data_IF_297138512402
#
_entry.id   IF_297138512402
#
_cell.length_a   1.000
_cell.length_b   1.000
_cell.length_c   1.000
_cell.angle_alpha   90.00
_cell.angle_beta   90.00
_cell.angle_gamma   90.00
#
_symmetry.space_group_name_H-M   'P 1'
#
loop_
_entity.id
_entity.type
_entity.pdbx_description
1 polymer ?
#
# COMPACT_ATOMS: atom_id res chain seq x y z
N UNK A 1 14.34 -11.95 16.99
CA UNK A 1 15.64 -10.73 16.67
C UNK A 1 15.99 -10.77 15.29
N UNK A 2 16.10 -11.37 14.30
CA UNK A 2 16.43 -11.85 12.94
C UNK A 2 15.22 -10.86 12.26
N UNK A 3 13.66 -11.50 11.99
CA UNK A 3 12.82 -10.94 11.64
C UNK A 3 12.69 -9.32 11.64
N UNK A 4 13.00 -9.13 12.84
CA UNK A 4 13.16 -7.60 13.34
C UNK A 4 13.78 -6.55 12.96
N UNK A 5 14.86 -7.04 12.55
CA UNK A 5 16.38 -6.21 11.85
C UNK A 5 16.02 -6.27 10.47
N UNK A 6 15.73 -6.94 9.85
CA UNK A 6 15.32 -7.28 8.56
C UNK A 6 14.33 -6.19 7.94
N UNK A 7 13.26 -6.45 8.94
CA UNK A 7 11.99 -5.52 8.93
C UNK A 7 12.31 -3.93 9.15
N UNK A 8 13.13 -3.84 10.13
CA UNK A 8 13.82 -2.68 9.92
C UNK A 8 14.54 -2.25 9.08
N UNK A 9 14.95 -2.72 8.47
CA UNK A 9 16.03 -2.68 7.54
C UNK A 9 15.11 -2.40 5.82
N UNK A 10 14.00 -3.09 5.96
CA UNK A 10 12.86 -2.67 4.46
C UNK A 10 11.87 -1.66 4.82
N UNK A 11 11.91 -1.25 6.03
CA UNK A 11 11.36 -0.39 6.62
C UNK A 11 12.07 1.19 6.39
N UNK A 12 13.50 1.22 7.39
CA UNK A 12 14.40 2.25 6.95
C UNK A 12 14.58 2.60 5.01
N UNK A 13 14.85 1.38 4.39
CA UNK A 13 14.89 1.66 3.38
C UNK A 13 13.79 2.80 2.63
N UNK A 14 11.99 1.90 2.97
CA UNK A 14 10.96 2.40 2.70
C UNK A 14 11.00 4.11 2.51
N UNK A 15 11.13 4.34 4.25
CA UNK A 15 11.23 5.28 4.68
C UNK A 15 12.34 6.36 4.06
N UNK A 16 13.49 6.02 4.45
CA UNK A 16 14.91 6.73 4.33
C UNK A 16 15.09 6.87 3.31
N UNK A 17 14.18 6.84 1.98
CA UNK A 17 14.27 7.55 0.52
C UNK A 17 13.30 8.71 0.57
N UNK A 18 12.25 8.70 1.37
CA UNK A 18 11.57 10.03 1.40
C UNK A 18 11.48 10.76 2.19
N UNK A 19 12.36 10.42 3.09
CA UNK A 19 12.67 11.51 4.38
C UNK A 19 14.00 12.46 4.23
N UNK A 20 15.10 12.04 2.96
CA UNK A 20 16.00 13.00 3.01
C UNK A 20 15.95 14.82 2.57
N UNK A 21 15.67 15.08 3.49
CA UNK A 21 15.39 16.96 2.95
C UNK A 21 14.16 17.66 3.13
N UNK A 22 14.63 18.86 3.73
CA UNK A 22 13.76 20.20 3.29
C UNK A 22 13.22 20.56 1.87
N UNK A 23 13.43 19.50 0.82
CA UNK A 23 13.13 19.64 -0.65
C UNK A 23 12.27 18.71 -1.27
N UNK A 24 11.50 19.08 -2.45
CA UNK A 24 10.85 18.63 -3.26
C UNK A 24 10.77 17.26 -3.83
N UNK A 25 10.08 16.29 -3.37
CA UNK A 25 10.34 14.90 -3.67
C UNK A 25 10.19 14.80 -5.40
N UNK A 26 10.99 14.57 -6.53
CA UNK A 26 10.98 14.67 -7.77
C UNK A 26 9.77 13.42 -8.26
N UNK A 27 9.37 12.58 -7.32
CA UNK A 27 8.40 11.31 -7.63
C UNK A 27 6.88 11.83 -7.39
N UNK A 28 6.95 11.92 -5.89
CA UNK A 28 5.48 12.93 -5.29
C UNK A 28 5.51 14.02 -5.95
N UNK A 29 6.08 14.85 -6.64
CA UNK A 29 5.44 16.22 -7.60
C UNK A 29 5.33 15.63 -8.81
N UNK A 30 5.51 14.63 -9.14
CA UNK A 30 4.96 13.86 -10.25
C UNK A 30 3.51 13.57 -10.13
N UNK A 31 3.39 12.70 -9.00
CA UNK A 31 2.20 12.02 -8.64
C UNK A 31 1.80 13.08 -8.86
N UNK A 32 1.78 14.07 -7.88
CA UNK A 32 0.77 15.18 -7.39
C UNK A 32 0.36 16.11 -9.06
N UNK A 33 1.57 15.87 -10.33
CA UNK A 33 1.05 16.42 -11.43
C UNK A 33 -0.20 15.67 -12.47
N UNK A 34 0.29 14.50 -11.87
CA UNK A 34 -0.67 13.65 -12.57
C UNK A 34 -2.30 13.67 -11.91
N UNK A 35 -2.43 13.56 -10.47
CA UNK A 35 -3.42 14.19 -9.88
C UNK A 35 -4.10 14.85 -10.28
N UNK A 36 -3.30 16.00 -10.51
CA UNK A 36 -4.26 17.61 -10.75
C UNK A 36 -4.90 17.61 -12.27
N UNK A 37 -3.67 16.81 -13.39
CA UNK A 37 -3.45 17.08 -14.83
C UNK A 37 -5.00 16.25 -15.19
N UNK A 38 -5.44 14.55 -14.60
CA UNK A 38 -6.34 13.86 -14.77
C UNK A 38 -7.20 14.32 -13.85
N UNK A 39 -7.33 14.86 -12.67
CA UNK A 39 -8.81 14.74 -11.59
C UNK A 39 -8.72 13.59 -11.06
N UNK A 40 -7.49 13.42 -10.63
CA UNK A 40 -7.86 11.71 -10.32
C UNK A 40 -8.33 11.40 -8.92
N UNK A 41 -8.17 12.59 -8.12
CA UNK A 41 -8.87 12.97 -6.97
C UNK A 41 -9.26 14.46 -6.90
N UNK A 42 -9.88 14.66 -5.63
CA UNK A 42 -10.76 15.16 -5.72
C UNK A 42 -10.98 16.08 -4.04
N UNK A 43 -11.38 17.45 -4.15
CA UNK A 43 -11.69 17.33 -2.16
C UNK A 43 -12.87 17.22 -1.86
N UNK A 44 -12.29 16.06 -0.40
CA UNK A 44 -13.16 15.47 -0.09
C UNK A 44 -12.74 13.89 -0.39
N UNK A 45 -12.56 13.62 -1.06
CA UNK A 45 -12.40 12.11 -1.59
C UNK A 45 -11.46 11.46 -0.76
N UNK A 46 -11.98 9.76 -0.64
CA UNK A 46 -11.30 8.55 0.12
C UNK A 46 -10.44 8.06 -0.64
N UNK A 47 -9.28 7.81 -0.30
CA UNK A 47 -8.39 7.39 -1.39
C UNK A 47 -8.02 6.24 -0.31
N UNK A 48 -8.30 5.54 -0.80
CA UNK A 48 -7.51 4.02 -0.55
C UNK A 48 -6.66 3.04 -1.53
N UNK A 49 -5.41 2.98 -1.35
CA UNK A 49 -4.21 2.53 -1.98
C UNK A 49 -3.89 1.19 -2.06
N UNK A 50 -4.26 0.45 -2.86
CA UNK A 50 -3.63 -1.13 -2.48
C UNK A 50 -2.21 -1.58 -2.23
N UNK A 51 -1.80 -1.65 -1.22
CA UNK A 51 -0.67 -2.35 -0.76
C UNK A 51 -0.39 -3.66 -0.88
N UNK A 52 0.37 -3.86 -1.43
CA UNK A 52 0.76 -5.59 -1.79
C UNK A 52 2.01 -5.66 -0.63
N UNK A 53 2.89 -4.82 -0.11
CA UNK A 53 4.29 -4.87 0.50
C UNK A 53 5.60 -4.91 -0.55
N UNK A 54 5.14 -4.92 -2.00
CA UNK A 54 6.08 -4.50 -2.73
C UNK A 54 6.83 -2.75 -3.34
N UNK A 55 7.84 -3.04 -3.87
CA UNK A 55 8.37 -1.63 -3.89
C UNK A 55 7.29 -0.96 -4.90
N UNK A 56 6.61 -1.16 -5.70
CA UNK A 56 5.99 -0.45 -6.56
C UNK A 56 4.58 0.60 -5.62
N UNK A 57 3.82 -0.47 -5.05
CA UNK A 57 2.95 -0.11 -3.89
C UNK A 57 2.86 0.97 -2.55
N UNK A 58 4.82 0.38 -1.93
CA UNK A 58 5.18 1.10 -1.18
C UNK A 58 5.52 2.54 -0.63
N UNK A 59 5.93 2.37 -2.56
CA UNK A 59 6.33 3.59 -3.32
C UNK A 59 5.20 4.77 -3.35
N UNK A 60 4.16 4.44 -4.17
CA UNK A 60 2.78 4.81 -4.29
C UNK A 60 2.08 5.51 -2.83
N UNK A 61 2.04 4.65 -1.85
CA UNK A 61 1.78 5.07 -0.96
C UNK A 61 2.65 6.10 0.04
N UNK A 62 3.98 6.00 -0.21
CA UNK A 62 4.61 6.58 0.63
C UNK A 62 5.11 7.99 0.00
N UNK A 63 4.79 8.45 -1.63
CA UNK A 63 4.47 10.07 -2.33
C UNK A 63 3.18 10.24 -1.75
N UNK A 64 2.15 9.50 -1.71
CA UNK A 64 0.84 9.79 -1.37
C UNK A 64 0.61 10.51 0.19
N UNK A 65 1.43 10.10 1.04
CA UNK A 65 1.55 10.30 2.42
C UNK A 65 2.69 11.51 2.59
N UNK A 66 3.56 11.94 1.38
CA UNK A 66 4.31 12.94 1.56
C UNK A 66 3.41 14.14 1.43
N UNK A 67 2.80 13.95 -0.01
CA UNK A 67 2.04 14.91 -0.47
C UNK A 67 0.91 14.94 0.71
N UNK A 68 -0.08 14.42 1.08
CA UNK A 68 -0.99 14.58 2.48
C UNK A 68 0.36 15.19 3.22
N UNK A 69 1.09 14.90 3.97
CA UNK A 69 1.73 15.97 5.21
C UNK A 69 2.49 16.77 4.85
N UNK A 70 2.42 17.25 3.53
CA UNK A 70 2.67 18.70 3.34
C UNK A 70 1.89 19.30 2.77
N UNK A 71 0.12 18.88 2.81
CA UNK A 71 -1.17 19.82 2.37
C UNK A 71 -0.99 19.81 0.80
N UNK A 72 -0.59 19.28 -0.04
CA UNK A 72 -0.39 19.31 -1.58
C UNK A 72 -1.66 18.18 -2.22
N UNK A 73 -1.93 17.58 -1.38
CA UNK A 73 -3.19 16.59 -1.49
C UNK A 73 -4.38 17.53 -1.87
N UNK A 74 -5.60 17.83 -2.74
CA UNK A 74 -6.40 18.41 -2.34
C UNK A 74 -7.10 18.13 -1.10
N UNK A 75 -8.04 19.23 -0.50
CA UNK A 75 -8.48 19.71 0.78
C UNK A 75 -9.37 18.35 1.04
N UNK A 76 -9.86 18.14 2.26
CA UNK A 76 -10.36 16.90 2.99
C UNK A 76 -10.00 15.74 2.85
N UNK A 77 -8.76 15.21 1.87
CA UNK A 77 -8.84 14.03 1.09
C UNK A 77 -8.57 13.06 2.45
N UNK A 78 -9.23 12.14 2.75
CA UNK A 78 -8.46 10.97 3.76
C UNK A 78 -7.85 9.87 2.89
N UNK A 79 -6.72 9.39 3.60
CA UNK A 79 -6.14 8.14 2.83
C UNK A 79 -6.06 7.12 3.81
N UNK A 80 -5.93 6.04 2.79
CA UNK A 80 -6.12 4.80 3.83
C UNK A 80 -5.24 3.73 2.76
N UNK A 81 -5.19 2.15 3.55
CA UNK A 81 -4.45 0.97 2.73
C UNK A 81 -5.22 0.11 2.60
N UNK A 82 -5.38 -0.70 2.14
CA UNK A 82 -5.46 -2.33 2.05
C UNK A 82 -4.55 -3.27 1.42
N UNK A 83 -4.59 -4.47 2.53
CA UNK A 83 -3.41 -5.11 1.74
C UNK A 83 -4.25 -6.26 1.72
N UNK A 84 -4.09 -7.24 0.69
CA UNK A 84 -4.92 -8.93 0.68
C UNK A 84 -3.32 -9.70 0.79
N UNK A 85 -3.87 -10.61 1.85
CA UNK A 85 -2.81 -11.95 1.79
C UNK A 85 -3.28 -12.76 1.19
N UNK A 86 -2.96 -13.23 -0.11
CA UNK A 86 -3.38 -14.40 -0.80
C UNK A 86 -2.97 -16.21 -0.36
N UNK A 87 -1.92 -15.91 0.61
CA UNK A 87 -1.81 -17.23 1.46
C UNK A 87 -0.78 -17.92 0.63
N UNK A 88 -0.30 -17.91 -0.29
CA UNK A 88 0.24 -18.74 -1.21
C UNK A 88 1.50 -19.01 -1.18
N UNK A 89 2.19 -18.09 -0.05
CA UNK A 89 3.91 -18.28 0.02
C UNK A 89 3.86 -18.70 1.15
N UNK A 90 2.91 -19.00 2.14
CA UNK A 90 3.18 -19.17 3.39
C UNK A 90 3.96 -18.36 4.40
N UNK A 91 5.04 -18.13 4.81
CA UNK A 91 6.11 -17.68 5.86
C UNK A 91 5.58 -15.54 5.17
N UNK A 92 6.48 -16.05 3.71
CA UNK A 92 6.75 -14.39 3.11
C UNK A 92 5.34 -14.17 3.21
N UNK A 93 4.33 -14.60 2.79
CA UNK A 93 3.03 -13.55 2.61
C UNK A 93 2.61 -13.11 4.23
N UNK A 94 2.95 -13.82 5.38
CA UNK A 94 3.29 -13.13 6.81
C UNK A 94 4.11 -12.33 6.91
N UNK A 95 5.36 -12.35 6.69
CA UNK A 95 6.44 -11.19 6.46
C UNK A 95 5.77 -9.79 5.79
N UNK A 96 4.99 -10.28 4.33
CA UNK A 96 4.84 -8.81 3.70
C UNK A 96 3.54 -8.53 4.57
N UNK A 97 2.94 -9.07 5.16
CA UNK A 97 1.81 -8.73 6.25
C UNK A 97 1.95 -7.58 7.49
N UNK A 98 3.39 -8.35 7.85
CA UNK A 98 3.56 -7.52 8.96
C UNK A 98 4.43 -6.73 9.19
N UNK A 99 4.89 -6.15 7.50
CA UNK A 99 5.93 -5.63 7.03
C UNK A 99 4.74 -3.84 7.14
N UNK A 100 3.76 -4.73 5.94
CA UNK A 100 2.96 -3.20 5.76
C UNK A 100 2.07 -2.83 6.99
N UNK A 101 1.84 -3.72 7.71
CA UNK A 101 1.27 -3.15 9.42
C UNK A 101 2.26 -2.38 9.76
N UNK A 102 3.33 -2.51 10.01
CA UNK A 102 4.15 -1.25 10.22
C UNK A 102 4.05 0.00 9.87
N UNK A 103 4.68 -0.70 8.49
CA UNK A 103 4.53 1.00 7.66
C UNK A 103 3.37 2.02 7.62
N UNK A 104 2.66 1.27 7.65
CA UNK A 104 1.11 1.71 7.80
C UNK A 104 1.00 2.65 9.16
N UNK A 105 1.63 1.78 10.71
CA UNK A 105 1.61 2.55 11.67
C UNK A 105 2.20 3.65 12.07
N UNK A 106 3.27 3.12 11.27
CA UNK A 106 4.44 4.73 11.14
C UNK A 106 3.97 6.11 10.70
N UNK A 107 3.52 5.61 9.52
CA UNK A 107 2.55 6.80 8.19
C UNK A 107 1.23 7.27 9.12
N UNK A 108 0.91 6.75 10.23
CA UNK A 108 -0.48 7.08 10.68
C UNK A 108 -1.55 6.63 9.65
N UNK A 109 -1.07 5.73 9.23
CA UNK A 109 -2.42 5.61 8.05
C UNK A 109 -2.81 4.13 8.23
N UNK A 110 -4.43 4.32 8.10
CA UNK A 110 -5.31 3.13 8.52
C UNK A 110 -4.97 2.22 7.58
N UNK A 111 -4.68 1.01 7.95
CA UNK A 111 -4.83 -0.10 7.22
C UNK A 111 -5.86 -1.24 7.05
N UNK A 112 -6.58 -1.55 6.17
CA UNK A 112 -7.87 -2.77 6.17
C UNK A 112 -6.22 -4.47 5.60
N UNK A 113 -6.58 -5.11 6.35
CA UNK A 113 -6.00 -6.47 6.00
C UNK A 113 -7.24 -7.52 5.99
N UNK A 114 -6.99 -8.06 4.65
CA UNK A 114 -7.64 -9.04 4.29
C UNK A 114 -6.56 -10.50 3.82
N UNK A 115 -7.48 -12.05 4.61
CA UNK A 115 -6.54 -12.78 4.49
C UNK A 115 -7.65 -14.05 3.00
N UNK A 116 -6.88 -14.68 2.59
CA UNK A 116 -8.21 -15.46 1.61
C UNK A 116 -7.40 -17.02 1.41
N UNK A 117 -7.45 -18.00 1.64
CA UNK A 117 -6.56 -19.14 0.81
C UNK A 117 -7.20 -19.01 -0.17
N UNK A 118 -6.18 -18.43 -1.23
CA UNK A 118 -6.78 -18.58 -2.62
C UNK A 118 -6.30 -19.63 -3.10
N UNK A 119 -5.63 -20.28 -2.87
CA UNK A 119 -5.82 -22.30 -3.90
C UNK A 119 -6.84 -22.66 -3.29
N UNK A 120 -7.39 -22.42 -2.12
CA UNK A 120 -8.55 -23.69 -1.49
C UNK A 120 -9.84 -23.08 -2.55
N UNK A 121 -10.08 -21.41 -2.35
CA UNK A 121 -11.00 -20.97 -3.25
C UNK A 121 -11.16 -20.89 -4.70
N UNK A 122 -9.67 -21.25 -5.29
CA UNK A 122 -9.59 -21.69 -6.31
C UNK A 122 -9.85 -22.93 -7.01
N UNK A 123 -9.79 -23.64 -6.31
CA UNK A 123 -9.86 -25.33 -6.46
C UNK A 123 -11.66 -25.12 -6.32
N UNK A 124 -12.19 -24.72 -5.74
CA UNK A 124 -13.93 -24.92 -4.89
C UNK A 124 -14.57 -24.64 -6.62
N UNK A 125 -13.87 -23.53 -7.31
CA UNK A 125 -14.56 -22.78 -7.86
C UNK A 125 -14.52 -23.78 -9.32
N UNK A 126 -13.32 -24.22 -9.51
CA UNK A 126 -12.84 -24.97 -10.43
C UNK A 126 -12.19 -23.97 -11.32
N UNK A 127 -11.69 -22.55 -10.92
CA UNK A 127 -10.72 -21.08 -11.35
C UNK A 127 -8.95 -21.60 -10.95
N UNK A 128 -8.87 -20.57 -11.85
CA UNK A 128 -7.13 -20.50 -11.50
C UNK A 128 -7.14 -19.96 -10.69
N UNK A 129 -5.87 -19.83 -9.96
CA UNK A 129 -5.32 -19.07 -8.44
C UNK A 129 -5.51 -17.43 -9.33
N UNK A 130 -4.49 -17.20 -9.94
CA UNK A 130 -4.41 -16.21 -10.76
C UNK A 130 -6.10 -14.68 -10.47
N UNK A 131 -6.77 -15.70 -11.34
CA UNK A 131 -8.07 -15.35 -11.43
C UNK A 131 -8.63 -14.79 -10.28
N UNK A 132 -8.90 -15.96 -9.48
CA UNK A 132 -9.28 -15.83 -8.11
C UNK A 132 -8.74 -14.92 -7.14
N UNK A 133 -7.78 -14.89 -7.17
CA UNK A 133 -6.71 -13.73 -6.19
C UNK A 133 -7.04 -12.20 -6.73
N UNK A 134 -7.12 -12.14 -8.37
CA UNK A 134 -7.51 -10.66 -8.45
C UNK A 134 -9.22 -10.44 -8.04
N UNK A 135 -9.88 -11.48 -8.46
CA UNK A 135 -11.45 -11.04 -7.70
C UNK A 135 -11.57 -10.91 -6.40
N UNK A 136 -10.74 -12.14 -5.51
CA UNK A 136 -11.00 -11.32 -3.67
C UNK A 136 -10.19 -10.13 -4.18
N UNK A 137 -9.27 -9.64 -4.44
CA UNK A 137 -8.67 -8.29 -4.43
C UNK A 137 -9.56 -7.57 -4.65
N UNK A 138 -10.45 -7.43 -5.42
CA UNK A 138 -11.63 -6.42 -6.32
C UNK A 138 -12.76 -6.71 -4.60
N UNK A 139 -13.54 -7.15 -4.79
CA UNK A 139 -13.82 -7.43 -3.50
C UNK A 139 -13.70 -6.87 -2.18
N UNK A 140 -11.92 -7.22 -1.87
CA UNK A 140 -11.43 -5.82 -0.44
C UNK A 140 -11.69 -4.58 -0.64
N UNK A 141 -11.59 -4.20 -1.88
CA UNK A 141 -11.65 -2.72 -1.98
C UNK A 141 -12.95 -2.18 -2.37
N UNK A 142 -13.80 -2.99 -2.08
CA UNK A 142 -15.72 -2.82 -2.58
C UNK A 142 -15.71 -2.48 -1.29
#
# INVERSE_FOLDING_TARGET
MALCDAMRERMERAVGEAGRGAGVDPFAERVRQYIETYQMIQTGDSVCAGLSGGADSVCLLTALAFLRDKGELPPAVSLSAVHVNHCLRGAESDGDMAFVRALCGEMGIPLYLYSYPVREIAADRGMGEEETGRLLRREAYA
#
